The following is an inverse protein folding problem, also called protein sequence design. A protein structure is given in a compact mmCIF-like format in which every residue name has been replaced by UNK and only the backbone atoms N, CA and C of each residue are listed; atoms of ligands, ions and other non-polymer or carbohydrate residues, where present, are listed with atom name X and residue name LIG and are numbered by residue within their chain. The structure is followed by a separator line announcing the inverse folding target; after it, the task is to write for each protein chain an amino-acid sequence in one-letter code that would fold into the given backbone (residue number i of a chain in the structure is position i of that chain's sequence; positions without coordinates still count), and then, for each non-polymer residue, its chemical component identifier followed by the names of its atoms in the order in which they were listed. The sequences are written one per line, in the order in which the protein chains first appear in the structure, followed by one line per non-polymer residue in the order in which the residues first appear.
data_IF_793588279543
#
_entry.id   IF_793588279543
#
_cell.length_a   1.000
_cell.length_b   1.000
_cell.length_c   1.000
_cell.angle_alpha   90.00
_cell.angle_beta   90.00
_cell.angle_gamma   90.00
#
_symmetry.space_group_name_H-M   'P 1'
#
loop_
_entity.id
_entity.type
_entity.pdbx_description
1 polymer ?
#
# COMPACT_ATOMS: atom_id res chain seq x y z
N UNK A 1 13.37 9.42 22.14
CA UNK A 1 13.65 9.61 23.49
C UNK A 1 13.28 8.27 24.53
N UNK A 2 13.89 8.27 25.14
CA UNK A 2 12.90 7.27 26.52
C UNK A 2 11.89 7.77 26.93
N UNK A 3 11.10 6.93 26.61
CA UNK A 3 9.60 7.13 27.39
C UNK A 3 9.75 7.60 28.66
N UNK A 4 10.69 7.27 29.97
CA UNK A 4 11.06 7.73 31.36
C UNK A 4 11.45 9.11 30.85
N UNK A 5 11.70 9.86 29.75
CA UNK A 5 11.96 11.36 29.97
C UNK A 5 10.62 12.14 30.43
N UNK A 6 9.66 11.88 29.94
CA UNK A 6 8.74 12.15 30.73
C UNK A 6 7.75 13.31 29.48
N UNK A 7 8.16 13.96 28.32
CA UNK A 7 8.02 14.69 27.12
C UNK A 7 6.49 14.41 26.90
N UNK A 8 6.37 16.05 27.11
CA UNK A 8 4.86 15.87 26.99
C UNK A 8 4.54 16.83 25.47
N UNK A 9 3.53 16.80 24.44
CA UNK A 9 3.08 17.67 23.78
C UNK A 9 2.46 18.33 24.25
N UNK A 10 2.05 19.40 23.35
CA UNK A 10 1.10 20.33 23.52
C UNK A 10 -0.41 20.56 23.88
N UNK A 11 -0.70 19.40 23.96
CA UNK A 11 -1.81 18.81 24.55
C UNK A 11 -1.94 17.89 26.20
N UNK A 12 -0.42 18.23 26.61
CA UNK A 12 -0.46 17.90 27.65
C UNK A 12 0.05 16.43 27.93
N UNK A 13 -0.45 15.68 27.21
CA UNK A 13 -0.46 14.43 27.24
C UNK A 13 1.11 14.25 26.87
N UNK A 14 1.56 12.49 27.29
CA UNK A 14 2.77 12.06 26.85
C UNK A 14 2.82 12.11 25.63
N UNK A 15 4.02 12.44 24.70
CA UNK A 15 4.42 12.42 23.28
C UNK A 15 4.43 10.92 22.61
N UNK A 16 4.96 9.91 23.93
CA UNK A 16 4.93 8.60 23.30
C UNK A 16 3.37 7.96 23.15
N UNK A 17 2.75 8.78 23.84
CA UNK A 17 1.30 8.03 23.72
C UNK A 17 1.14 9.05 22.56
N UNK A 18 0.84 10.21 22.50
CA UNK A 18 0.13 10.86 21.27
C UNK A 18 0.74 10.46 20.38
N UNK A 19 2.16 10.54 19.66
CA UNK A 19 2.53 10.40 18.23
C UNK A 19 2.93 8.75 18.19
N UNK A 20 2.50 8.03 18.79
CA UNK A 20 2.38 6.16 18.33
C UNK A 20 1.63 6.23 17.53
N UNK A 21 2.14 6.63 15.70
CA UNK A 21 1.74 5.73 14.75
C UNK A 21 1.32 4.55 15.03
N UNK A 22 1.34 3.74 15.52
CA UNK A 22 0.73 2.31 15.51
C UNK A 22 -0.56 2.54 15.60
N UNK A 23 -0.62 3.29 16.86
CA UNK A 23 -1.47 3.39 17.85
C UNK A 23 -2.51 4.32 16.96
N UNK A 24 -2.40 5.26 16.28
CA UNK A 24 -3.01 6.22 15.41
C UNK A 24 -3.71 5.53 14.44
N UNK A 25 -2.77 4.54 13.49
CA UNK A 25 -3.11 4.20 12.53
C UNK A 25 -4.44 2.87 13.48
N UNK A 26 -3.90 1.88 14.16
CA UNK A 26 -5.12 1.14 14.90
C UNK A 26 -6.27 1.38 15.15
N UNK A 27 -6.25 2.39 15.53
CA UNK A 27 -7.28 3.12 16.03
C UNK A 27 -8.07 3.86 14.67
N UNK A 28 -7.81 3.98 14.07
CA UNK A 28 -8.10 4.84 13.01
C UNK A 28 -9.18 4.20 11.87
N UNK A 29 -10.32 4.19 11.64
CA UNK A 29 -11.19 3.78 10.74
C UNK A 29 -10.41 3.24 9.22
N UNK A 30 -10.98 1.76 8.96
CA UNK A 30 -9.98 1.33 7.37
C UNK A 30 -10.08 2.78 6.32
N UNK A 31 -11.24 3.08 6.43
CA UNK A 31 -11.97 4.33 5.51
C UNK A 31 -11.72 5.12 5.65
N UNK A 32 -10.45 5.63 6.55
CA UNK A 32 -9.39 7.42 6.20
C UNK A 32 -8.65 7.11 5.81
N UNK A 33 -8.04 8.06 5.02
CA UNK A 33 -7.31 8.38 3.56
C UNK A 33 -6.05 8.86 4.27
N UNK A 34 -5.07 8.02 4.50
CA UNK A 34 -3.32 7.85 5.31
C UNK A 34 -2.29 7.82 3.79
N UNK A 35 -1.71 9.19 4.30
CA UNK A 35 -0.59 8.76 3.40
C UNK A 35 0.31 7.28 2.54
N UNK A 36 1.03 7.74 1.41
CA UNK A 36 1.85 6.57 1.06
C UNK A 36 3.24 6.96 2.34
N UNK A 37 3.29 5.74 2.82
CA UNK A 37 4.41 5.67 3.95
C UNK A 37 5.66 5.02 2.84
N UNK A 38 6.85 5.27 3.10
CA UNK A 38 7.90 4.59 2.46
C UNK A 38 9.07 4.79 3.95
N UNK A 39 9.33 3.17 3.56
CA UNK A 39 10.55 3.00 4.98
C UNK A 39 11.66 2.31 4.21
N UNK A 40 12.52 2.50 4.87
CA UNK A 40 13.78 2.39 4.43
C UNK A 40 14.64 1.77 5.44
N UNK A 41 15.84 0.93 5.42
CA UNK A 41 17.02 0.68 6.69
C UNK A 41 17.42 -0.52 6.67
N UNK A 42 18.58 -0.54 7.52
CA UNK A 42 19.27 -2.05 7.69
C UNK A 42 18.33 -3.27 8.08
N UNK A 43 17.77 -3.32 9.44
CA UNK A 43 16.48 -4.41 9.79
C UNK A 43 15.86 -3.58 10.52
N UNK A 44 14.07 -4.54 10.45
CA UNK A 44 12.97 -3.29 10.75
C UNK A 44 13.06 -3.68 12.37
N UNK A 45 12.77 -2.57 13.01
CA UNK A 45 12.62 -2.93 14.64
C UNK A 45 11.15 -3.49 14.73
N UNK A 46 10.96 -3.84 16.03
CA UNK A 46 9.62 -5.11 16.18
C UNK A 46 8.44 -3.34 16.08
N UNK A 47 8.52 -2.59 16.24
CA UNK A 47 7.05 -1.62 16.81
C UNK A 47 7.40 -0.82 15.13
N UNK A 48 9.04 -1.00 14.35
CA UNK A 48 8.35 -0.62 12.96
C UNK A 48 7.48 -1.44 11.57
N UNK A 49 7.26 -2.65 12.37
CA UNK A 49 6.93 -4.15 12.25
C UNK A 49 5.39 -4.07 12.14
N UNK A 50 5.15 -3.98 13.35
CA UNK A 50 3.71 -3.49 14.21
C UNK A 50 2.84 -2.58 13.60
N UNK A 51 3.99 -1.50 13.16
CA UNK A 51 3.09 -0.37 12.38
C UNK A 51 2.83 -0.55 10.94
N UNK A 52 4.00 -1.36 10.08
CA UNK A 52 3.66 -1.56 8.72
C UNK A 52 2.03 -2.94 8.75
N UNK A 53 2.28 -3.44 9.54
CA UNK A 53 1.00 -4.99 9.45
C UNK A 53 -0.29 -3.69 10.00
N UNK A 54 -0.08 -3.14 11.01
CA UNK A 54 -1.59 -1.96 10.83
C UNK A 54 -1.88 -1.51 9.96
N UNK A 55 -0.75 -1.01 8.85
CA UNK A 55 -0.86 -0.19 7.55
C UNK A 55 -1.94 -1.02 6.41
N UNK A 56 -0.49 -2.59 6.56
CA UNK A 56 -1.65 -3.41 5.58
C UNK A 56 -2.28 -4.04 6.30
N UNK A 57 -3.15 -4.34 7.28
CA UNK A 57 -4.56 -4.93 7.83
C UNK A 57 -5.64 -4.46 7.34
N UNK A 58 -5.72 -2.66 7.08
CA UNK A 58 -6.36 -1.60 6.53
C UNK A 58 -6.05 -1.50 5.40
N UNK A 59 -5.47 -1.85 4.84
CA UNK A 59 -5.38 -1.76 2.98
C UNK A 59 -4.74 -0.24 2.97
N UNK A 60 -4.17 0.24 3.80
CA UNK A 60 -3.50 1.40 3.69
C UNK A 60 -1.95 1.65 2.84
N UNK A 61 -1.65 2.52 2.29
CA UNK A 61 -0.52 1.99 1.11
C UNK A 61 1.07 2.23 2.09
N UNK A 62 1.75 1.29 1.95
CA UNK A 62 3.06 1.63 2.22
C UNK A 62 4.18 0.50 1.16
N UNK A 63 5.27 1.54 1.70
CA UNK A 63 6.40 0.45 0.47
C UNK A 63 7.56 0.23 1.80
N UNK A 64 8.06 -0.24 1.70
CA UNK A 64 9.61 -1.03 2.39
C UNK A 64 10.58 -1.91 1.57
N UNK A 65 11.87 -0.75 1.81
CA UNK A 65 12.95 -1.59 1.36
C UNK A 65 14.14 -1.95 2.53
N UNK A 66 14.58 -2.61 2.97
CA UNK A 66 15.01 -2.84 4.40
C UNK A 66 15.97 -4.36 3.65
N UNK A 67 17.18 -3.62 3.11
CA UNK A 67 18.24 -4.65 2.37
C UNK A 67 19.87 -3.90 2.24
N UNK A 68 20.04 -3.10 2.71
CA UNK A 68 21.35 -2.13 2.26
C UNK A 68 22.02 -1.66 3.99
N UNK A 69 23.23 -2.33 3.77
CA UNK A 69 24.43 -2.24 4.74
C UNK A 69 24.93 -0.02 4.64
N UNK A 70 24.36 0.49 3.46
CA UNK A 70 24.85 1.96 3.13
C UNK A 70 24.42 2.97 3.66
N UNK A 71 23.09 2.57 4.77
CA UNK A 71 22.60 3.95 5.10
C UNK A 71 20.92 3.64 4.53
N UNK A 72 20.19 4.95 4.88
CA UNK A 72 18.72 5.23 4.37
C UNK A 72 18.52 5.28 3.12
N UNK A 73 18.41 3.91 2.07
CA UNK A 73 18.20 4.40 0.69
C UNK A 73 16.88 5.01 0.56
N UNK A 74 16.79 6.20 0.49
CA UNK A 74 15.37 7.02 0.41
C UNK A 74 14.89 6.04 -0.40
N UNK A 75 13.59 5.87 -0.70
CA UNK A 75 13.02 5.37 -1.80
C UNK A 75 11.94 6.58 -2.50
N UNK A 76 12.84 6.62 -3.24
CA UNK A 76 12.66 8.14 -3.67
C UNK A 76 11.18 7.79 -4.73
N UNK A 77 9.67 7.68 -5.06
CA UNK A 77 9.14 8.14 -5.64
C UNK A 77 8.54 9.15 -6.06
N UNK A 78 9.01 9.61 -7.44
CA UNK A 78 8.76 10.86 -8.18
C UNK A 78 8.28 9.93 -9.82
N UNK A 79 7.29 10.44 -10.21
CA UNK A 79 6.93 10.27 -11.67
C UNK A 79 8.16 11.05 -12.91
N UNK A 80 8.71 11.72 -12.39
CA UNK A 80 9.53 12.44 -13.12
C UNK A 80 10.82 12.36 -12.74
N UNK A 81 11.29 11.92 -12.16
CA UNK A 81 12.65 12.00 -11.71
C UNK A 81 13.56 11.16 -12.35
N UNK A 82 14.69 11.72 -12.53
CA UNK A 82 15.97 11.14 -13.59
C UNK A 82 16.94 10.35 -13.12
N UNK A 83 16.79 10.48 -11.55
CA UNK A 83 18.46 9.24 -11.03
C UNK A 83 17.95 7.92 -11.54
N UNK A 84 19.08 7.12 -12.06
CA UNK A 84 19.15 6.27 -12.77
C UNK A 84 19.40 5.10 -11.74
N UNK A 85 18.76 3.72 -11.60
CA UNK A 85 19.37 2.52 -10.75
C UNK A 85 18.14 2.61 -9.73
N UNK A 86 18.16 2.89 -8.79
CA UNK A 86 17.58 2.72 -7.49
C UNK A 86 15.88 3.53 -7.16
N UNK A 87 15.38 4.56 -8.16
CA UNK A 87 14.31 5.01 -7.92
C UNK A 87 13.13 4.50 -8.14
N UNK A 88 12.11 4.75 -7.69
CA UNK A 88 10.89 4.00 -8.06
C UNK A 88 9.87 5.07 -8.72
N UNK A 89 10.07 4.64 -10.05
CA UNK A 89 8.94 5.87 -10.80
C UNK A 89 7.32 5.77 -10.29
N UNK A 90 6.93 6.25 -9.42
CA UNK A 90 5.65 6.37 -9.31
C UNK A 90 4.84 7.69 -9.10
N UNK A 91 3.87 7.81 -9.74
CA UNK A 91 2.75 9.41 -10.06
C UNK A 91 1.84 9.10 -8.55
N UNK A 92 2.37 9.41 -7.73
CA UNK A 92 1.73 9.27 -6.28
C UNK A 92 0.72 10.71 -5.95
N UNK A 93 -0.48 10.61 -6.66
CA UNK A 93 -1.14 11.36 -6.59
C UNK A 93 -2.37 11.97 -5.57
N UNK A 94 -2.90 12.83 -4.68
CA UNK A 94 -3.77 12.84 -3.59
C UNK A 94 -5.38 13.02 -4.08
N UNK A 95 -5.25 13.62 -5.48
CA UNK A 95 -6.71 13.80 -6.24
C UNK A 95 -6.99 13.05 -7.33
N UNK A 96 -6.26 11.48 -7.60
CA UNK A 96 -6.27 10.69 -8.36
C UNK A 96 -6.46 9.53 -7.25
N UNK A 97 -7.31 8.63 -7.91
CA UNK A 97 -7.59 6.91 -7.42
C UNK A 97 -5.75 6.22 -7.39
N UNK A 98 -5.81 5.70 -6.38
CA UNK A 98 -4.43 4.97 -5.80
C UNK A 98 -4.97 3.26 -5.62
N UNK A 99 -3.94 2.50 -6.02
CA UNK A 99 -4.07 0.96 -6.56
C UNK A 99 -3.26 0.70 -4.76
N UNK A 100 -3.40 0.06 -4.44
CA UNK A 100 -2.68 -0.24 -2.71
C UNK A 100 -2.60 -1.88 -2.63
N UNK A 101 -1.50 -2.47 -2.59
CA UNK A 101 -0.84 -3.63 -2.84
C UNK A 101 -0.99 -4.40 -1.24
N UNK A 102 -1.62 -5.53 -0.91
CA UNK A 102 -2.10 -5.87 0.69
C UNK A 102 -1.13 -6.86 0.85
N UNK A 103 -1.15 -8.26 0.02
CA UNK A 103 -0.70 -9.69 0.50
C UNK A 103 0.04 -10.31 0.29
N UNK A 104 1.07 -9.49 -1.08
CA UNK A 104 2.61 -9.87 -1.54
C UNK A 104 3.24 -9.64 -0.49
N UNK A 105 4.23 -10.76 -0.16
CA UNK A 105 4.83 -10.79 1.09
C UNK A 105 4.56 -9.98 1.91
N UNK A 106 3.38 -9.78 2.36
CA UNK A 106 2.53 -9.49 3.54
C UNK A 106 2.55 -10.68 4.74
N UNK A 107 2.13 -11.33 3.93
CA UNK A 107 2.09 -12.92 4.99
C UNK A 107 3.30 -12.96 5.17
N UNK A 108 4.49 -12.85 4.90
CA UNK A 108 6.35 -13.59 5.43
C UNK A 108 6.59 -12.49 6.39
N UNK A 109 6.08 -10.93 6.32
CA UNK A 109 5.99 -10.26 7.09
C UNK A 109 5.20 -10.87 8.67
N UNK A 110 3.99 -11.50 8.25
CA UNK A 110 3.30 -12.08 9.45
C UNK A 110 4.21 -13.48 10.17
N UNK A 111 4.39 -14.46 9.59
CA UNK A 111 4.67 -15.77 10.18
C UNK A 111 6.48 -16.04 10.29
N UNK A 112 7.22 -15.48 9.29
CA UNK A 112 8.69 -15.78 9.14
C UNK A 112 9.35 -14.93 9.03
N UNK A 113 9.32 -13.80 8.91
CA UNK A 113 10.56 -12.55 8.49
C UNK A 113 11.55 -11.97 10.26
N UNK A 114 11.03 -12.47 11.04
CA UNK A 114 11.70 -11.83 12.37
C UNK A 114 12.99 -12.14 12.41
N UNK A 115 13.88 -13.40 11.57
CA UNK A 115 15.22 -13.67 11.80
C UNK A 115 15.65 -13.45 10.29
N UNK A 116 15.14 -13.01 9.23
CA UNK A 116 16.05 -12.52 8.00
C UNK A 116 16.06 -10.76 8.07
N UNK A 117 16.99 -10.38 7.69
CA UNK A 117 17.73 -9.13 7.92
C UNK A 117 17.21 -8.26 6.64
N UNK A 118 17.06 -8.92 5.73
CA UNK A 118 16.14 -8.53 4.31
C UNK A 118 14.79 -8.64 4.06
N UNK A 119 14.09 -7.38 3.84
CA UNK A 119 12.46 -7.70 3.42
C UNK A 119 11.75 -6.26 2.10
N UNK A 120 11.87 -7.16 1.09
CA UNK A 120 10.97 -5.80 0.48
C UNK A 120 9.46 -6.03 0.24
N UNK A 121 9.06 -4.97 0.86
CA UNK A 121 7.39 -5.00 0.68
C UNK A 121 6.68 -3.70 -0.57
N UNK A 122 5.99 -4.08 -1.71
CA UNK A 122 5.73 -3.81 -3.10
C UNK A 122 6.58 -2.38 -3.70
N UNK A 123 7.42 -2.67 -3.61
CA UNK A 123 8.99 -1.95 -4.28
C UNK A 123 8.49 -2.41 -5.75
N UNK A 124 7.94 -3.50 -6.23
CA UNK A 124 8.10 -3.96 -7.68
C UNK A 124 6.61 -3.63 -8.44
N UNK A 125 5.67 -3.25 -7.67
CA UNK A 125 4.21 -2.91 -8.30
C UNK A 125 4.14 -1.19 -8.74
N UNK A 126 3.72 -1.01 -10.21
CA UNK A 126 3.20 -0.14 -10.29
C UNK A 126 2.02 -0.26 -10.95
N UNK A 127 1.53 1.24 -11.29
CA UNK A 127 0.47 1.77 -12.09
C UNK A 127 0.56 3.13 -12.75
N UNK A 128 -0.70 3.62 -13.55
CA UNK A 128 -0.53 4.48 -14.29
C UNK A 128 -1.76 5.32 -14.08
N UNK A 129 -1.54 6.69 -13.56
CA UNK A 129 -2.68 7.99 -13.32
C UNK A 129 -3.27 8.22 -14.30
N UNK A 130 -2.55 7.92 -15.80
CA UNK A 130 -2.87 9.20 -17.16
C UNK A 130 -3.99 8.05 -17.04
N UNK A 131 -4.29 6.68 -17.07
CA UNK A 131 -5.14 5.53 -17.45
C UNK A 131 -6.18 5.71 -16.71
N UNK A 132 -6.46 6.52 -15.66
CA UNK A 132 -7.74 6.50 -13.90
C UNK A 132 -8.75 6.76 -14.99
N UNK A 133 -9.87 6.08 -14.73
CA UNK A 133 -11.15 6.50 -14.97
C UNK A 133 -11.82 6.33 -13.17
N UNK A 134 -12.31 7.69 -13.52
CA UNK A 134 -13.01 7.67 -11.67
C UNK A 134 -14.80 8.65 -12.41
N UNK A 135 -15.21 7.41 -12.30
CA UNK A 135 -16.83 8.01 -12.01
C UNK A 135 -17.85 7.10 -11.34
N UNK A 136 -18.82 7.61 -11.02
CA UNK A 136 -19.59 7.06 -9.58
C UNK A 136 -20.01 5.66 -9.96
N UNK A 137 -19.77 5.06 -10.72
CA UNK A 137 -20.50 3.78 -11.28
C UNK A 137 -18.85 2.92 -11.81
N UNK A 138 -17.89 3.25 -11.78
CA UNK A 138 -16.72 2.70 -12.60
C UNK A 138 -15.26 3.24 -12.21
N UNK A 139 -14.67 2.31 -12.10
CA UNK A 139 -13.10 3.05 -11.46
C UNK A 139 -12.18 2.04 -12.39
N UNK A 140 -11.20 2.52 -13.43
CA UNK A 140 -10.11 2.27 -13.66
C UNK A 140 -8.97 2.96 -13.12
N UNK A 141 -7.86 1.53 -13.58
CA UNK A 141 -6.36 1.81 -13.81
C UNK A 141 -5.61 0.46 -14.60
N UNK A 142 -4.69 1.03 -15.18
CA UNK A 142 -3.58 0.29 -15.24
C UNK A 142 -2.55 -0.13 -14.20
N UNK A 143 -2.33 -1.52 -14.01
CA UNK A 143 -1.38 -2.11 -12.85
C UNK A 143 -0.71 -2.83 -13.48
N UNK A 144 0.84 -3.11 -12.97
CA UNK A 144 1.72 -4.15 -13.68
C UNK A 144 2.78 -4.52 -12.48
N UNK A 145 3.60 -4.81 -12.41
CA UNK A 145 5.15 -5.49 -12.11
C UNK A 145 6.33 -5.26 -12.44
N UNK A 146 7.25 -4.74 -12.08
CA UNK A 146 8.64 -5.26 -12.74
C UNK A 146 8.84 -6.69 -12.67
N UNK A 147 9.97 -6.79 -13.23
CA UNK A 147 10.95 -8.16 -13.61
C UNK A 147 10.98 -8.74 -11.85
N UNK A 148 10.48 -9.68 -12.04
CA UNK A 148 10.73 -10.33 -10.34
C UNK A 148 11.62 -11.16 -10.46
N UNK A 149 13.24 -11.28 -9.21
CA UNK A 149 14.53 -12.00 -8.99
C UNK A 149 13.49 -13.85 -9.22
N UNK A 150 14.07 -14.28 -10.16
CA UNK A 150 13.43 -16.19 -10.77
C UNK A 150 11.99 -16.11 -11.10
N UNK A 151 11.64 -15.25 -11.47
CA UNK A 151 10.02 -15.53 -11.79
C UNK A 151 8.95 -15.75 -11.27
N UNK A 152 9.03 -15.34 -10.26
CA UNK A 152 8.55 -15.50 -9.09
C UNK A 152 6.58 -15.06 -9.35
N UNK A 153 5.91 -15.44 -8.78
CA UNK A 153 4.32 -14.75 -9.39
C UNK A 153 4.57 -14.39 -8.36
N UNK A 154 3.90 -12.45 -8.61
CA UNK A 154 3.46 -11.28 -7.84
C UNK A 154 1.83 -11.49 -7.27
N UNK A 155 1.57 -12.23 -6.73
CA UNK A 155 -0.04 -12.73 -6.11
C UNK A 155 -0.10 -11.52 -5.10
N UNK A 156 -1.20 -11.10 -5.63
CA UNK A 156 -1.25 -9.95 -4.34
C UNK A 156 -3.02 -9.35 -4.02
N UNK A 157 -3.37 -8.86 -2.70
CA UNK A 157 -4.44 -8.11 -3.30
C UNK A 157 -4.43 -6.64 -3.43
N UNK A 158 -5.61 -5.85 -4.42
CA UNK A 158 -5.65 -4.68 -4.40
C UNK A 158 -7.14 -4.07 -4.30
N UNK A 159 -6.40 -2.60 -3.02
CA UNK A 159 -7.45 -2.06 -2.62
C UNK A 159 -8.06 -0.78 -3.33
N UNK A 160 -8.82 -0.51 -4.01
CA UNK A 160 -8.79 1.13 -4.35
C UNK A 160 -9.03 2.37 -3.55
N UNK A 161 -8.01 3.31 -3.31
CA UNK A 161 -7.75 4.01 -2.62
C UNK A 161 -8.30 5.40 -3.43
N UNK A 162 -8.54 6.41 -2.50
CA UNK A 162 -8.48 7.72 -2.88
C UNK A 162 -8.95 7.87 -4.14
N UNK A 163 -10.53 7.43 -4.54
CA UNK A 163 -11.53 7.55 -5.78
C UNK A 163 -11.91 8.79 -5.17
N UNK A 164 -12.08 9.42 -6.11
CA UNK A 164 -12.95 10.89 -6.18
C UNK A 164 -14.51 10.79 -6.20
N UNK A 165 -14.74 10.14 -7.02
CA UNK A 165 -16.21 9.93 -7.79
C UNK A 165 -16.52 8.66 -7.83
N UNK A 166 -15.81 7.59 -7.56
CA UNK A 166 -15.68 6.38 -7.53
C UNK A 166 -16.36 5.67 -6.29
N UNK A 167 -17.76 6.22 -4.91
CA UNK A 167 -17.91 6.12 -3.32
C UNK A 167 -18.68 4.82 -3.50
N UNK A 168 -17.53 3.88 -2.82
CA UNK A 168 -18.57 2.27 -2.59
C UNK A 168 -19.02 2.53 -1.57
N UNK A 169 -20.15 1.75 -1.09
CA UNK A 169 -20.81 2.03 0.22
C UNK A 169 -20.72 0.46 0.65
N UNK A 170 -20.65 0.30 2.16
CA UNK A 170 -20.63 -0.48 2.86
C UNK A 170 -21.44 -2.27 2.19
N UNK A 171 -21.30 -3.27 1.58
CA UNK A 171 -21.97 -4.38 1.44
C UNK A 171 -22.10 -3.70 -0.29
N UNK A 172 -21.77 -2.97 -1.09
CA UNK A 172 -22.09 -3.10 -2.50
C UNK A 172 -21.16 -4.29 -3.22
N UNK A 173 -22.12 -4.72 -4.06
CA UNK A 173 -21.02 -5.20 -5.29
C UNK A 173 -20.48 -4.45 -6.74
N UNK A 174 -19.46 -5.11 -6.91
CA UNK A 174 -19.00 -4.88 -8.39
C UNK A 174 -18.57 -6.23 -9.35
N UNK A 175 -18.88 -5.94 -10.14
CA UNK A 175 -17.93 -6.87 -10.97
C UNK A 175 -16.13 -6.13 -11.06
N UNK A 176 -15.58 -6.69 -11.58
CA UNK A 176 -14.00 -6.69 -11.72
C UNK A 176 -13.36 -7.21 -12.60
N UNK A 177 -12.49 -6.99 -13.86
CA UNK A 177 -12.05 -7.31 -14.87
C UNK A 177 -10.08 -7.02 -14.48
N UNK A 178 -9.31 -7.81 -14.64
CA UNK A 178 -7.93 -7.52 -14.72
C UNK A 178 -7.29 -8.37 -16.03
N UNK A 179 -7.04 -7.99 -17.30
CA UNK A 179 -6.95 -8.45 -18.73
C UNK A 179 -8.31 -9.46 -18.72
N UNK A 180 -7.63 -10.69 -18.72
CA UNK A 180 -8.50 -11.84 -19.14
C UNK A 180 -9.25 -12.36 -18.00
N UNK A 181 -8.61 -12.33 -16.94
CA UNK A 181 -9.16 -12.48 -15.53
C UNK A 181 -10.54 -11.82 -14.99
N UNK A 182 -11.20 -12.19 -14.30
CA UNK A 182 -12.98 -11.58 -13.73
C UNK A 182 -13.24 -12.21 -12.75
N UNK A 183 -13.98 -11.00 -11.91
CA UNK A 183 -14.64 -11.37 -10.92
C UNK A 183 -15.76 -10.79 -10.20
N UNK A 184 -16.34 -11.05 -9.09
CA UNK A 184 -17.24 -10.11 -8.15
C UNK A 184 -16.08 -9.75 -7.20
N UNK A 185 -16.98 -8.78 -6.57
CA UNK A 185 -15.80 -8.20 -5.24
C UNK A 185 -17.08 -6.87 -4.62
N UNK A 186 -17.07 -7.61 -3.06
CA UNK A 186 -18.25 -6.88 -2.64
C UNK A 186 -17.27 -5.78 -1.32
N UNK A 187 -17.27 -4.17 -1.24
CA UNK A 187 -17.33 -3.50 -0.86
C UNK A 187 -17.21 -3.93 0.92
N UNK A 188 -16.28 -3.96 1.83
CA UNK A 188 -16.38 -4.20 3.18
C UNK A 188 -16.82 -3.21 4.06
N UNK A 189 -17.41 -3.19 5.71
CA UNK A 189 -17.74 -2.13 5.95
C UNK A 189 -17.65 -1.24 6.03
N UNK A 190 -15.95 -0.68 5.99
CA UNK A 190 -15.64 0.94 5.55
C UNK A 190 -15.88 1.22 4.23
N UNK A 191 -16.57 0.28 3.36
CA UNK A 191 -16.68 0.93 1.98
C UNK A 191 -15.44 0.61 1.08
N UNK A 192 -14.64 -0.01 1.32
CA UNK A 192 -13.33 -0.42 0.82
C UNK A 192 -13.91 -1.52 0.08
N UNK A 193 -13.04 -1.25 -1.58
CA UNK A 193 -13.06 -2.64 -2.75
C UNK A 193 -11.78 -2.93 -2.73
N UNK A 194 -11.44 -4.09 -2.18
CA UNK A 194 -10.39 -5.42 -2.33
C UNK A 194 -10.53 -6.33 -2.84
N UNK A 195 -9.74 -6.21 -4.16
CA UNK A 195 -10.15 -7.77 -5.41
C UNK A 195 -8.49 -8.37 -4.45
N UNK A 196 -8.78 -9.53 -4.30
CA UNK A 196 -8.05 -10.16 -3.62
C UNK A 196 -7.51 -11.46 -4.72
N UNK A 197 -5.84 -11.62 -4.29
CA UNK A 197 -5.25 -12.53 -4.84
C UNK A 197 -5.26 -12.79 -6.67
N UNK A 198 -4.69 -11.37 -6.60
CA UNK A 198 -4.79 -11.46 -8.43
C UNK A 198 -3.00 -11.25 -8.46
N UNK A 199 -2.40 -11.93 -9.50
CA UNK A 199 -1.38 -12.09 -10.39
C UNK A 199 -1.43 -10.76 -11.28
N UNK A 200 -0.20 -10.03 -10.93
CA UNK A 200 0.22 -9.30 -12.16
C UNK A 200 1.46 -9.48 -13.18
N UNK A 201 0.89 -8.91 -13.83
CA UNK A 201 1.99 -9.16 -15.11
C UNK A 201 3.00 -8.24 -15.23
N UNK A 202 3.89 -8.07 -15.87
CA UNK A 202 4.94 -7.11 -16.40
C UNK A 202 4.55 -6.34 -17.40
N UNK A 203 3.90 -6.23 -18.35
CA UNK A 203 2.62 -5.48 -18.97
C UNK A 203 1.76 -4.65 -18.73
N UNK A 204 1.92 -3.86 -18.40
CA UNK A 204 0.41 -2.26 -18.29
C UNK A 204 -1.04 -3.50 -18.78
N UNK A 205 -1.97 -3.63 -17.53
CA UNK A 205 -2.98 -4.57 -17.15
C UNK A 205 -3.89 -3.78 -16.94
N UNK A 206 -4.90 -3.02 -17.40
CA UNK A 206 -6.23 -2.58 -17.28
C UNK A 206 -6.97 -3.14 -16.25
N UNK A 207 -7.00 -2.68 -14.78
CA UNK A 207 -8.22 -3.16 -13.98
C UNK A 207 -9.36 -2.47 -13.93
N UNK A 208 -10.33 -3.11 -13.95
CA UNK A 208 -11.83 -2.10 -14.31
C UNK A 208 -12.56 -2.94 -12.99
N UNK A 209 -13.13 -1.54 -12.43
CA UNK A 209 -14.44 -2.07 -11.33
C UNK A 209 -15.78 -1.08 -11.71
N UNK A 210 -16.20 -1.95 -12.11
CA UNK A 210 -17.80 -1.44 -12.37
C UNK A 210 -18.85 -2.47 -11.19
N UNK A 211 -20.05 -1.22 -11.34
CA UNK A 211 -21.43 -1.39 -10.76
C UNK A 211 -21.74 -2.99 -11.83
N UNK A 212 -22.66 -3.81 -10.95
CA UNK A 212 -22.98 -4.81 -11.38
C UNK A 212 -24.54 -4.61 -12.73
#
# INVERSE_FOLDING_TARGET
GKAAWGLKADTGKSVYDELDLTRIVKAAPASREMPLVTLTGRKIPPAMREFVLAMLEKGHPVMMAYKYWSGPKLVPVSASGTWGGSMIRLDVRRDRLMPVFGRYRGAALRTAWATKPYSELNLHFRWDTASVVDRADRAEISVWRRQLPRGEAAVTDITLRRAQRFKAKPGQTFRWTLGKKSGAVTADGDGLVTIRGVALSETPTKLVVSRK
#
